data_IF_955370238311
#
_entry.id   IF_955370238311
#
_cell.length_a   1.000
_cell.length_b   1.000
_cell.length_c   1.000
_cell.angle_alpha   90.00
_cell.angle_beta   90.00
_cell.angle_gamma   90.00
#
_symmetry.space_group_name_H-M   'P 1'
#
loop_
_entity.id
_entity.type
_entity.pdbx_description
1 polymer ?
#
# COMPACT_ATOMS: atom_id res chain seq x y z
N UNK A 1 8.01 0.12 14.79
CA UNK A 1 7.39 2.15 14.36
C UNK A 1 6.12 1.51 13.26
N UNK A 2 5.49 2.69 12.76
CA UNK A 2 4.81 2.58 12.00
C UNK A 2 4.90 3.21 10.32
N UNK A 3 4.84 2.44 9.66
CA UNK A 3 4.94 3.19 7.85
C UNK A 3 4.11 3.14 6.90
N UNK A 4 3.99 4.16 5.97
CA UNK A 4 2.86 4.60 5.31
C UNK A 4 3.50 4.65 4.17
N UNK A 5 3.49 3.63 3.14
CA UNK A 5 3.88 3.54 1.40
C UNK A 5 2.43 3.79 0.36
N UNK A 6 2.49 4.98 -0.08
CA UNK A 6 1.95 5.70 -0.68
C UNK A 6 2.51 5.30 -2.07
N UNK A 7 2.28 4.91 -3.06
CA UNK A 7 2.34 4.02 -4.11
C UNK A 7 1.27 3.83 -5.64
N UNK A 8 2.11 4.17 -6.92
CA UNK A 8 1.09 3.91 -8.15
C UNK A 8 1.60 2.25 -8.63
N UNK A 9 2.34 2.07 -7.88
CA UNK A 9 2.93 0.65 -8.52
C UNK A 9 3.55 -0.14 -7.57
N UNK A 10 2.70 -0.97 -7.16
CA UNK A 10 2.59 -2.34 -6.18
C UNK A 10 2.10 -3.33 -6.75
N UNK A 11 2.15 -4.61 -6.70
CA UNK A 11 2.11 -5.71 -6.71
C UNK A 11 0.33 -6.13 -6.99
N UNK A 12 -0.10 -6.59 -7.79
CA UNK A 12 0.35 -7.82 -8.84
C UNK A 12 0.59 -7.70 -10.18
N UNK A 13 0.65 -5.94 -10.65
CA UNK A 13 1.39 -6.18 -12.20
C UNK A 13 3.17 -6.51 -12.12
N UNK A 14 3.16 -6.84 -13.42
CA UNK A 14 5.12 -7.01 -13.04
C UNK A 14 5.85 -6.06 -13.70
N UNK A 15 6.69 -5.62 -13.15
CA UNK A 15 7.93 -4.66 -13.39
C UNK A 15 8.62 -4.62 -12.37
N UNK A 16 10.09 -3.93 -12.44
CA UNK A 16 11.29 -3.38 -11.85
C UNK A 16 10.82 -2.39 -9.94
N UNK A 17 9.66 -1.58 -10.23
CA UNK A 17 9.19 -0.60 -9.06
C UNK A 17 8.52 -1.76 -8.69
N UNK A 18 7.51 -2.73 -8.98
CA UNK A 18 7.03 -3.46 -7.96
C UNK A 18 7.47 -4.28 -7.37
N UNK A 19 8.51 -5.17 -7.72
CA UNK A 19 9.57 -5.81 -7.22
C UNK A 19 10.11 -5.11 -5.59
N UNK A 20 10.69 -4.07 -6.46
CA UNK A 20 11.62 -3.12 -5.19
C UNK A 20 10.32 -2.78 -4.03
N UNK A 21 9.37 -2.46 -4.07
CA UNK A 21 8.21 -1.82 -3.46
C UNK A 21 7.55 -2.90 -2.75
N UNK A 22 7.31 -4.15 -3.18
CA UNK A 22 7.18 -5.67 -2.79
C UNK A 22 8.44 -5.84 -2.05
N UNK A 23 9.52 -5.98 -1.98
CA UNK A 23 10.92 -6.47 -1.53
C UNK A 23 10.59 -5.85 0.20
N UNK A 24 10.95 -4.32 -0.16
CA UNK A 24 11.13 -3.18 1.35
C UNK A 24 10.05 -2.78 1.81
N UNK A 25 8.62 -3.59 1.65
CA UNK A 25 7.25 -3.67 2.12
C UNK A 25 7.72 -5.05 2.96
N UNK A 26 8.05 -5.89 2.53
CA UNK A 26 8.03 -7.24 3.53
C UNK A 26 9.53 -7.50 4.19
N UNK A 27 10.60 -6.85 3.64
CA UNK A 27 11.25 -6.36 5.02
C UNK A 27 10.77 -5.74 6.23
N UNK A 28 10.31 -4.17 5.74
CA UNK A 28 10.10 -3.46 7.08
C UNK A 28 8.44 -4.36 7.86
N UNK A 29 8.04 -4.86 6.90
CA UNK A 29 7.34 -5.48 7.91
C UNK A 29 7.48 -6.57 8.93
N UNK A 30 8.52 -7.14 9.49
CA UNK A 30 9.32 -7.83 9.85
C UNK A 30 8.73 -7.45 11.35
N UNK A 31 9.28 -6.36 11.70
CA UNK A 31 9.46 -5.58 13.05
C UNK A 31 8.71 -4.25 13.14
N UNK A 32 7.84 -4.16 11.74
CA UNK A 32 7.13 -2.38 11.96
C UNK A 32 5.50 -2.58 11.00
N UNK A 33 4.69 -2.13 11.60
CA UNK A 33 3.31 -2.31 10.69
C UNK A 33 3.58 -1.38 9.99
N UNK A 34 2.82 -1.45 8.70
CA UNK A 34 3.24 -1.41 7.41
C UNK A 34 1.47 -1.02 6.78
N UNK A 35 1.19 0.34 6.52
CA UNK A 35 0.35 0.51 5.91
C UNK A 35 0.51 1.10 4.12
N UNK A 36 -0.12 0.48 3.10
CA UNK A 36 -0.01 0.34 2.01
C UNK A 36 -1.48 1.17 1.40
N UNK A 37 -1.13 2.47 0.44
CA UNK A 37 -1.99 3.02 -0.01
C UNK A 37 -1.63 3.32 -1.53
N UNK A 38 -1.85 2.38 -2.09
CA UNK A 38 -2.10 1.76 -3.66
C UNK A 38 -3.17 2.92 -4.31
N UNK A 39 -2.90 2.85 -5.68
CA UNK A 39 -4.19 3.43 -6.81
C UNK A 39 -4.46 2.55 -7.47
N UNK A 40 -3.87 1.01 -7.36
CA UNK A 40 -5.08 0.50 -7.67
C UNK A 40 -5.23 -0.92 -7.34
N UNK A 41 -6.30 -1.39 -7.14
CA UNK A 41 -6.96 -2.53 -6.76
C UNK A 41 -6.25 -3.42 -6.25
N UNK A 42 -5.66 -3.75 -4.88
CA UNK A 42 -4.90 -5.21 -4.73
C UNK A 42 -5.92 -6.09 -3.66
N UNK A 43 -5.75 -7.30 -4.42
CA UNK A 43 -6.25 -8.30 -3.82
C UNK A 43 -6.01 -8.75 -2.15
N UNK A 44 -7.09 -9.21 -1.34
CA UNK A 44 -6.82 -9.23 0.02
C UNK A 44 -5.84 -11.01 0.03
N UNK A 45 -5.24 -11.73 -0.80
CA UNK A 45 -4.36 -12.47 -0.27
C UNK A 45 -3.07 -12.07 -0.49
N UNK A 46 -2.71 -10.95 -0.26
CA UNK A 46 -1.60 -10.44 -0.33
C UNK A 46 -1.50 -9.98 0.91
N UNK A 47 -2.91 -9.54 1.68
CA UNK A 47 -2.49 -9.02 3.53
C UNK A 47 -2.89 -10.42 3.94
N UNK A 48 -2.92 -11.86 3.56
CA UNK A 48 -2.95 -12.80 4.07
C UNK A 48 -1.51 -13.79 4.55
N UNK A 49 -0.55 -13.07 3.63
CA UNK A 49 0.84 -13.79 3.80
C UNK A 49 0.97 -13.05 5.47
N UNK A 50 1.59 -13.76 6.25
CA UNK A 50 2.27 -13.40 6.92
C UNK A 50 3.21 -12.44 8.25
N UNK A 51 2.53 -11.32 7.08
CA UNK A 51 3.27 -9.93 7.16
C UNK A 51 2.28 -8.75 8.19
N UNK A 52 2.80 -8.02 8.47
CA UNK A 52 2.38 -7.01 9.34
C UNK A 52 1.83 -5.68 8.21
N UNK A 53 1.17 -6.20 7.11
CA UNK A 53 0.95 -5.27 6.30
C UNK A 53 -0.81 -5.07 6.06
N UNK A 54 -1.17 -4.01 6.37
CA UNK A 54 -2.60 -3.29 5.93
C UNK A 54 -3.01 -2.69 4.94
N UNK A 55 -3.34 -3.11 3.64
CA UNK A 55 -3.94 -2.70 2.44
C UNK A 55 -4.76 -1.80 2.75
N UNK A 56 -5.03 -0.46 1.96
CA UNK A 56 -5.75 0.55 1.95
C UNK A 56 -6.38 0.92 1.06
N UNK A 57 -7.10 -0.04 0.08
CA UNK A 57 -7.31 0.35 -1.11
C UNK A 57 -8.30 1.34 -1.42
N UNK A 58 -8.01 2.23 -2.42
CA UNK A 58 -8.74 3.61 -2.83
C UNK A 58 -9.68 3.20 -4.24
N UNK A 59 -10.96 3.34 -3.93
CA UNK A 59 -12.20 2.87 -4.96
C UNK A 59 -12.50 4.39 -5.85
N UNK A 60 -11.90 5.15 -5.41
CA UNK A 60 -12.33 6.93 -6.11
C UNK A 60 -12.16 6.81 -7.56
N UNK A 61 -12.49 7.29 -7.88
CA UNK A 61 -12.02 8.01 -9.66
C UNK A 61 -10.91 8.37 -9.74
N UNK A 62 -10.29 8.05 -10.99
CA UNK A 62 -8.69 8.76 -10.96
C UNK A 62 -8.54 10.20 -10.49
N UNK A 63 -9.61 10.32 -11.15
CA UNK A 63 -9.59 12.49 -10.74
C UNK A 63 -9.80 13.05 -9.00
N UNK A 64 -10.40 11.83 -8.60
CA UNK A 64 -10.49 12.65 -6.86
C UNK A 64 -9.73 11.57 -6.31
N UNK A 65 -8.70 10.82 -6.73
CA UNK A 65 -8.22 9.92 -5.81
C UNK A 65 -6.99 11.04 -5.01
N UNK A 66 -6.14 11.92 -5.42
CA UNK A 66 -5.10 12.81 -4.61
C UNK A 66 -5.94 13.40 -3.16
N UNK A 67 -6.67 14.12 -3.74
CA UNK A 67 -7.87 14.64 -2.41
C UNK A 67 -8.50 13.07 -1.44
N UNK A 68 -8.42 11.83 -2.24
CA UNK A 68 -8.79 11.25 -0.99
C UNK A 68 -7.88 10.81 -0.45
N UNK A 69 -7.18 10.60 -0.85
CA UNK A 69 -5.69 9.49 -0.60
C UNK A 69 -5.56 11.12 1.14
N UNK A 70 -5.36 12.17 0.26
CA UNK A 70 -5.32 13.49 1.73
C UNK A 70 -5.77 13.54 2.59
N UNK A 71 -7.37 12.68 2.45
CA UNK A 71 -8.00 12.41 3.34
C UNK A 71 -7.97 11.60 3.93
N UNK A 72 -7.74 10.32 3.47
CA UNK A 72 -7.22 8.91 4.42
C UNK A 72 -6.11 9.39 5.16
N UNK A 73 -4.90 9.84 4.55
CA UNK A 73 -3.86 9.66 5.23
C UNK A 73 -4.23 10.77 6.71
N UNK A 74 -4.53 11.87 6.91
CA UNK A 74 -4.97 12.63 7.64
C UNK A 74 -6.19 11.69 8.43
N UNK A 75 -6.85 10.89 8.18
CA UNK A 75 -7.34 10.04 9.67
C UNK A 75 -7.02 9.13 10.33
N UNK A 76 -5.56 8.68 9.76
CA UNK A 76 -4.64 7.51 9.78
C UNK A 76 -3.58 8.04 10.81
N UNK A 77 -3.12 9.12 10.45
CA UNK A 77 -2.10 10.25 11.27
C UNK A 77 -2.81 10.26 12.85
#
# INVERSE_FOLDING_TARGET
MKYMIVTQTFPPRTGGMQNVMDSICKRLSINNEIHIFPDHFLSKEYSASNFNINIHNNFSPKILRPYVKKKILKIIL
#
